data_IF_584111606260
#
_entry.id   IF_584111606260
#
_cell.length_a   1.000
_cell.length_b   1.000
_cell.length_c   1.000
_cell.angle_alpha   90.00
_cell.angle_beta   90.00
_cell.angle_gamma   90.00
#
_symmetry.space_group_name_H-M   'P 1'
#
loop_
_entity.id
_entity.type
_entity.pdbx_description
1 polymer ?
#
# COMPACT_ATOMS: atom_id res chain seq x y z
N UNK A 1 -59.44 17.86 45.77
CA UNK A 1 -60.49 17.29 46.47
C UNK A 1 -61.03 16.29 45.70
N UNK A 2 -61.28 14.95 45.24
CA UNK A 2 -61.87 14.13 44.07
C UNK A 2 -63.31 13.70 44.10
N UNK A 3 -64.54 13.84 43.54
CA UNK A 3 -65.37 13.79 43.57
C UNK A 3 -65.53 13.11 42.23
N UNK A 4 -66.80 11.69 41.91
CA UNK A 4 -67.55 11.38 41.03
C UNK A 4 -66.75 11.12 39.80
N UNK A 5 -67.49 9.28 39.01
CA UNK A 5 -68.06 8.44 39.02
C UNK A 5 -68.97 8.97 37.66
N UNK A 6 -68.40 7.66 37.07
CA UNK A 6 -69.76 7.28 35.45
C UNK A 6 -69.14 7.86 34.10
N UNK A 7 -68.64 7.40 33.28
CA UNK A 7 -69.26 6.45 32.04
C UNK A 7 -69.98 7.40 31.18
N UNK A 8 -69.38 7.41 29.69
CA UNK A 8 -70.14 7.69 28.62
C UNK A 8 -69.73 6.71 27.25
N UNK A 9 -69.91 6.14 26.86
CA UNK A 9 -70.35 5.14 26.24
C UNK A 9 -70.40 5.32 24.44
N UNK A 10 -69.79 4.38 23.77
CA UNK A 10 -69.87 5.03 21.97
C UNK A 10 -69.11 5.90 21.50
N UNK A 11 -68.53 5.52 19.91
CA UNK A 11 -69.10 4.80 18.88
C UNK A 11 -67.90 4.17 18.03
N UNK A 12 -68.66 2.65 17.52
CA UNK A 12 -67.05 2.57 16.63
C UNK A 12 -67.07 3.64 15.32
N UNK A 13 -66.17 3.35 14.90
CA UNK A 13 -65.36 3.18 13.29
C UNK A 13 -64.57 2.70 13.08
N UNK A 14 -64.86 1.10 12.59
CA UNK A 14 -64.57 0.37 11.65
C UNK A 14 -64.16 1.26 10.22
N UNK A 15 -63.05 1.69 9.59
CA UNK A 15 -62.35 1.46 8.61
C UNK A 15 -61.30 0.81 8.34
N UNK A 16 -61.68 -0.14 8.21
CA UNK A 16 -60.28 -0.66 7.78
C UNK A 16 -59.87 -0.57 5.96
N UNK A 17 -58.77 0.32 6.19
CA UNK A 17 -58.08 0.72 4.55
C UNK A 17 -56.21 0.52 4.74
N UNK A 18 -56.10 -0.45 4.01
CA UNK A 18 -54.83 -0.15 3.74
C UNK A 18 -54.21 0.64 3.25
N UNK A 19 -53.30 1.18 3.40
CA UNK A 19 -52.23 1.81 2.69
C UNK A 19 -50.65 1.83 3.21
N UNK A 20 -50.76 0.74 2.31
CA UNK A 20 -49.07 0.43 1.87
C UNK A 20 -49.04 2.24 1.62
N UNK A 21 -47.99 2.62 2.20
CA UNK A 21 -46.92 3.79 1.50
C UNK A 21 -45.55 3.60 2.38
N UNK A 22 -44.52 3.33 1.03
CA UNK A 22 -43.21 2.74 1.37
C UNK A 22 -42.66 4.12 1.93
N UNK A 23 -41.59 4.48 2.69
CA UNK A 23 -40.35 5.03 2.98
C UNK A 23 -39.44 4.00 3.37
N UNK A 24 -38.65 3.41 2.09
CA UNK A 24 -37.88 2.73 1.57
C UNK A 24 -36.99 3.77 0.86
N UNK A 25 -36.15 4.03 1.11
CA UNK A 25 -34.74 5.62 0.23
C UNK A 25 -34.46 6.71 0.47
N UNK A 26 -34.00 7.01 2.07
CA UNK A 26 -33.48 8.36 2.38
C UNK A 26 -31.96 7.53 3.23
N UNK A 27 -31.83 6.65 3.75
CA UNK A 27 -30.64 6.45 4.79
C UNK A 27 -29.68 5.26 4.04
N UNK A 28 -29.31 5.39 2.56
CA UNK A 28 -28.56 4.11 2.12
C UNK A 28 -27.44 5.03 1.55
N UNK A 29 -27.86 6.25 1.15
CA UNK A 29 -26.66 7.26 0.25
C UNK A 29 -25.61 7.79 0.79
N UNK A 30 -26.14 8.18 2.65
CA UNK A 30 -25.11 9.23 3.75
C UNK A 30 -24.29 7.97 3.95
N UNK A 31 -24.24 6.45 3.79
CA UNK A 31 -23.41 5.70 4.41
C UNK A 31 -22.57 5.37 3.13
N UNK A 32 -22.49 5.18 2.16
CA UNK A 32 -21.63 5.13 1.18
C UNK A 32 -20.30 6.37 0.92
N UNK A 33 -20.97 7.52 0.97
CA UNK A 33 -20.08 8.90 1.45
C UNK A 33 -19.21 8.77 2.73
N UNK A 34 -19.97 8.60 3.76
CA UNK A 34 -19.11 8.71 4.92
C UNK A 34 -17.59 7.44 4.70
N UNK A 35 -17.92 6.51 4.52
CA UNK A 35 -16.95 5.48 4.03
C UNK A 35 -16.26 5.91 3.42
N UNK A 36 -16.67 6.00 1.65
CA UNK A 36 -15.42 7.08 1.07
C UNK A 36 -14.79 8.12 1.19
N UNK A 37 -15.46 9.04 2.24
CA UNK A 37 -14.54 9.99 3.05
C UNK A 37 -13.47 9.63 4.30
N UNK A 38 -13.52 8.77 5.20
CA UNK A 38 -12.82 7.94 5.52
C UNK A 38 -11.74 7.14 4.85
N UNK A 39 -12.21 6.48 3.70
CA UNK A 39 -10.91 6.15 2.97
C UNK A 39 -10.19 7.02 2.25
N UNK A 40 -10.60 7.98 1.67
CA UNK A 40 -9.91 8.70 1.21
C UNK A 40 -9.15 9.47 2.15
N UNK A 41 -9.25 9.98 3.38
CA UNK A 41 -8.73 10.30 4.23
C UNK A 41 -7.81 9.70 4.64
N UNK A 42 -8.22 8.73 5.11
CA UNK A 42 -6.88 7.14 5.31
C UNK A 42 -5.72 7.12 4.33
N UNK A 43 -6.00 7.07 2.94
CA UNK A 43 -5.17 6.94 1.76
C UNK A 43 -3.69 8.64 2.01
N UNK A 44 -4.84 9.73 2.22
CA UNK A 44 -3.80 10.61 2.30
C UNK A 44 -2.66 10.39 3.53
N UNK A 45 -3.13 10.16 4.74
CA UNK A 45 -2.75 10.12 5.69
C UNK A 45 -1.15 9.21 5.62
N UNK A 46 -2.18 8.07 4.55
CA UNK A 46 -0.53 6.70 4.48
C UNK A 46 0.23 7.55 3.25
N UNK A 47 0.27 8.13 2.71
CA UNK A 47 0.57 9.17 1.19
C UNK A 47 1.46 10.05 2.14
N UNK A 48 1.05 11.00 3.14
CA UNK A 48 1.80 11.53 3.61
C UNK A 48 2.57 11.23 4.71
N UNK A 49 2.68 9.90 5.27
CA UNK A 49 3.23 8.75 6.20
C UNK A 49 4.30 9.08 5.47
N UNK A 50 4.65 8.07 4.04
CA UNK A 50 5.25 7.56 2.96
C UNK A 50 6.12 8.99 2.87
N UNK A 51 6.05 9.74 2.31
CA UNK A 51 6.38 10.80 1.76
C UNK A 51 7.68 11.12 2.89
N UNK A 52 7.10 11.61 4.27
CA UNK A 52 7.62 11.68 5.15
C UNK A 52 8.80 10.74 5.55
N UNK A 53 8.88 9.44 5.59
CA UNK A 53 9.68 9.01 5.75
C UNK A 53 10.83 8.69 4.54
N UNK A 54 10.54 8.62 3.59
CA UNK A 54 11.47 9.15 2.47
C UNK A 54 12.48 10.05 2.70
N UNK A 55 12.00 10.99 3.00
CA UNK A 55 12.52 12.87 3.61
C UNK A 55 13.50 12.68 5.05
N UNK A 56 13.21 11.57 5.21
CA UNK A 56 13.85 11.52 7.02
C UNK A 56 14.77 10.28 7.00
N UNK A 57 14.43 9.52 5.83
CA UNK A 57 15.59 8.00 5.68
C UNK A 57 16.80 8.16 5.66
N UNK A 58 17.35 7.36 6.21
CA UNK A 58 18.96 7.68 6.26
C UNK A 58 19.78 7.92 5.14
N UNK A 59 19.31 7.27 3.95
CA UNK A 59 20.03 7.53 2.73
C UNK A 59 18.47 8.26 2.02
N UNK A 60 18.88 9.58 1.61
CA UNK A 60 17.76 10.15 1.19
C UNK A 60 18.16 10.72 -0.05
N UNK A 61 19.08 10.42 -0.43
CA UNK A 61 20.15 11.57 -1.44
C UNK A 61 21.29 10.92 -1.90
N UNK A 62 21.66 10.77 -3.32
CA UNK A 62 22.45 10.49 -3.81
C UNK A 62 24.45 10.54 -3.42
N UNK A 63 24.37 12.07 -2.82
CA UNK A 63 25.79 12.24 -1.58
C UNK A 63 25.30 11.22 -0.39
N UNK A 64 24.11 11.18 0.38
CA UNK A 64 23.57 10.62 1.26
C UNK A 64 24.46 8.96 1.40
N UNK A 65 24.54 8.61 0.09
CA UNK A 65 24.56 7.18 -0.19
C UNK A 65 25.85 6.90 -0.57
N UNK A 66 26.52 7.79 -1.24
CA UNK A 66 28.48 7.95 -0.79
C UNK A 66 28.80 8.23 0.36
N UNK A 67 28.46 8.54 1.12
CA UNK A 67 29.13 9.03 2.79
C UNK A 67 28.64 8.05 3.48
N UNK A 68 27.49 6.88 2.89
CA UNK A 68 27.14 5.90 3.91
C UNK A 68 28.41 4.91 3.46
N UNK A 69 28.20 5.00 2.01
CA UNK A 69 29.07 3.11 1.33
C UNK A 69 30.59 3.76 1.95
N UNK A 70 31.19 4.64 2.06
CA UNK A 70 32.52 4.86 3.00
C UNK A 70 32.41 4.45 4.50
N UNK A 71 31.55 4.57 4.65
CA UNK A 71 31.29 4.25 6.39
C UNK A 71 30.86 2.83 7.07
N UNK A 72 29.97 2.41 5.81
CA UNK A 72 29.69 0.94 5.60
C UNK A 72 30.72 -0.03 6.00
N UNK A 73 30.30 -0.71 7.47
CA UNK A 73 31.01 -1.64 7.59
C UNK A 73 30.60 -3.02 7.01
N UNK A 74 30.59 -4.14 7.50
CA UNK A 74 30.62 -5.76 7.65
C UNK A 74 29.06 -6.10 7.79
N UNK A 75 28.42 -5.30 9.08
CA UNK A 75 27.25 -5.41 9.88
C UNK A 75 26.51 -4.71 8.73
N UNK A 76 26.54 -3.70 7.94
CA UNK A 76 25.76 -3.17 7.32
C UNK A 76 24.52 -3.77 6.24
N UNK A 77 23.37 -3.38 6.78
CA UNK A 77 22.25 -3.99 5.42
C UNK A 77 22.85 -4.04 4.10
N UNK A 78 23.67 -3.18 3.72
CA UNK A 78 24.02 -2.90 2.28
C UNK A 78 24.76 -4.28 1.77
N UNK A 79 25.52 -4.67 2.76
CA UNK A 79 26.77 -5.82 2.57
C UNK A 79 26.22 -7.36 3.00
N UNK A 80 24.76 -7.31 3.09
CA UNK A 80 23.63 -8.37 2.78
C UNK A 80 23.51 -8.97 1.56
N UNK A 81 23.69 -8.26 0.60
CA UNK A 81 23.69 -8.34 -0.77
C UNK A 81 25.19 -8.82 -1.24
N UNK A 82 25.35 -9.51 -2.17
CA UNK A 82 26.92 -10.10 -2.71
C UNK A 82 27.43 -8.72 -3.36
N UNK A 83 29.04 -8.38 -3.34
CA UNK A 83 29.13 -7.67 -3.95
C UNK A 83 29.08 -7.05 -5.47
N UNK A 84 28.56 -7.90 -6.50
CA UNK A 84 27.76 -7.88 -7.75
C UNK A 84 26.52 -7.14 -7.77
N UNK A 85 25.92 -8.07 -6.89
CA UNK A 85 24.61 -7.29 -6.69
C UNK A 85 24.28 -6.15 -6.13
N UNK A 86 25.13 -6.02 -5.06
CA UNK A 86 24.92 -4.47 -4.33
C UNK A 86 25.45 -3.51 -5.36
N UNK A 87 26.66 -3.60 -6.34
CA UNK A 87 26.60 -2.78 -7.35
C UNK A 87 25.62 -2.45 -8.43
N UNK A 88 24.96 -3.12 -8.69
CA UNK A 88 23.76 -3.14 -9.64
C UNK A 88 23.01 -2.78 -9.05
N UNK A 89 22.34 -2.79 -7.94
CA UNK A 89 21.14 -2.27 -6.58
C UNK A 89 21.82 -1.02 -6.60
N UNK A 90 22.73 -0.41 -5.85
CA UNK A 90 23.34 0.85 -6.42
C UNK A 90 23.33 1.65 -7.33
N UNK A 91 23.61 0.96 -8.21
CA UNK A 91 23.94 1.94 -9.97
C UNK A 91 22.11 1.88 -10.43
N UNK A 92 21.21 1.42 -9.78
CA UNK A 92 19.98 1.26 -10.16
C UNK A 92 19.16 2.43 -9.53
N UNK A 93 19.93 2.74 -8.09
CA UNK A 93 19.06 3.92 -7.31
C UNK A 93 18.99 5.38 -8.39
N UNK A 94 17.73 6.20 -8.29
CA UNK A 94 17.46 7.33 -8.44
C UNK A 94 16.59 8.08 -7.45
N UNK A 95 17.12 9.41 -7.28
CA UNK A 95 17.23 10.00 -6.11
C UNK A 95 16.57 11.20 -6.89
N UNK A 96 15.51 12.01 -6.12
CA UNK A 96 15.02 13.29 -6.26
C UNK A 96 14.81 14.10 -4.81
N UNK A 97 14.53 15.34 -4.72
CA UNK A 97 14.37 16.19 -3.62
C UNK A 97 13.53 15.45 -2.37
N UNK A 98 12.75 14.31 -2.88
CA UNK A 98 12.28 13.53 -1.47
C UNK A 98 12.64 12.22 -1.05
N UNK A 99 13.47 12.11 -1.64
CA UNK A 99 14.21 10.20 -1.67
C UNK A 99 14.55 9.90 -2.73
N UNK A 100 14.34 8.51 -2.75
CA UNK A 100 14.71 7.22 -3.78
C UNK A 100 12.91 7.17 -4.57
N UNK A 101 13.29 7.40 -5.87
CA UNK A 101 12.22 7.51 -6.83
C UNK A 101 11.78 6.27 -7.45
N UNK A 102 12.81 5.79 -7.92
CA UNK A 102 12.92 4.28 -8.50
C UNK A 102 14.48 3.55 -8.26
N UNK A 103 14.08 1.94 -8.60
CA UNK A 103 15.36 1.17 -7.92
C UNK A 103 14.99 -0.66 -8.71
N UNK A 104 16.28 -0.92 -9.06
CA UNK A 104 15.91 -2.43 -9.54
C UNK A 104 15.87 -3.87 -8.25
N UNK A 105 14.68 -4.66 -8.15
CA UNK A 105 15.01 -5.40 -7.11
C UNK A 105 15.12 -6.88 -7.48
N UNK A 106 14.98 -7.55 -8.37
CA UNK A 106 15.58 -8.62 -8.61
C UNK A 106 16.96 -9.53 -7.89
N UNK A 107 18.16 -8.54 -7.84
CA UNK A 107 18.77 -9.27 -7.05
C UNK A 107 18.77 -9.11 -5.60
N UNK A 108 17.07 -8.59 -4.99
CA UNK A 108 17.20 -8.37 -3.23
C UNK A 108 16.47 -9.96 -3.27
N UNK A 109 15.39 -9.78 -4.47
CA UNK A 109 14.69 -11.13 -4.92
C UNK A 109 15.66 -12.51 -4.50
N UNK A 110 16.58 -12.82 -5.35
CA UNK A 110 17.46 -13.46 -5.55
C UNK A 110 17.99 -13.84 -4.36
N UNK A 111 18.65 -13.04 -3.88
CA UNK A 111 19.56 -13.34 -2.63
C UNK A 111 19.56 -13.27 -1.31
N UNK A 112 18.17 -12.09 -0.93
CA UNK A 112 17.73 -11.93 0.71
C UNK A 112 16.38 -12.80 0.66
N UNK A 113 16.72 -12.46 2.34
CA UNK A 113 14.87 -12.67 2.64
C UNK A 113 14.30 -12.09 2.80
N UNK A 114 12.69 -12.03 3.14
CA UNK A 114 12.12 -10.87 4.04
C UNK A 114 12.69 -9.86 4.49
N UNK A 115 13.28 -10.63 5.70
CA UNK A 115 13.41 -9.51 6.86
C UNK A 115 15.08 -9.24 6.46
N UNK A 116 15.68 -9.48 5.63
CA UNK A 116 16.79 -9.20 4.98
C UNK A 116 16.50 -7.98 4.15
N UNK A 117 15.33 -8.21 3.46
CA UNK A 117 15.34 -7.16 1.87
C UNK A 117 14.55 -5.88 2.81
N UNK A 118 13.63 -6.47 3.86
CA UNK A 118 13.16 -5.17 5.31
C UNK A 118 14.44 -4.08 5.68
N UNK A 119 15.33 -4.97 5.84
CA UNK A 119 16.48 -4.25 6.69
C UNK A 119 17.39 -3.31 5.58
N UNK A 120 17.13 -3.73 4.53
CA UNK A 120 18.37 -3.07 3.77
C UNK A 120 17.55 -1.90 2.95
N UNK A 121 16.11 -2.16 2.78
CA UNK A 121 15.03 -1.14 2.17
C UNK A 121 14.96 0.10 3.08
N UNK A 122 15.22 -0.19 4.38
CA UNK A 122 14.52 0.54 5.69
C UNK A 122 15.86 1.63 5.70
N UNK A 123 17.07 1.22 5.05
CA UNK A 123 18.07 2.76 4.68
C UNK A 123 17.39 3.42 4.07
N UNK A 124 16.54 3.33 3.00
CA UNK A 124 15.98 4.45 2.33
C UNK A 124 14.27 4.88 2.57
N UNK A 125 13.67 4.48 3.77
CA UNK A 125 12.65 4.34 4.21
C UNK A 125 11.23 4.06 3.09
N UNK A 126 11.79 2.65 2.21
CA UNK A 126 11.17 1.77 1.55
C UNK A 126 11.03 0.63 1.72
N UNK A 127 11.34 0.47 2.58
CA UNK A 127 10.86 -0.91 3.44
C UNK A 127 9.38 -1.93 3.41
N UNK A 128 8.20 -0.74 2.92
CA UNK A 128 7.30 -1.54 2.72
C UNK A 128 7.36 -1.56 0.75
N UNK A 129 8.20 -1.49 0.04
CA UNK A 129 8.53 -2.63 -1.00
C UNK A 129 8.97 -3.93 -1.47
N UNK A 130 9.02 -3.96 0.07
CA UNK A 130 8.78 -6.13 0.39
C UNK A 130 7.55 -6.52 -0.40
N UNK A 131 6.63 -6.06 -0.28
CA UNK A 131 5.05 -6.52 -0.78
C UNK A 131 5.28 -6.38 -2.39
N UNK A 132 6.14 -5.60 -3.34
CA UNK A 132 5.94 -6.08 -4.42
C UNK A 132 6.95 -6.95 -5.08
N UNK A 133 7.67 -7.34 -3.87
CA UNK A 133 8.58 -8.44 -4.32
C UNK A 133 8.30 -9.94 -4.29
N UNK A 134 7.25 -10.77 -5.25
CA UNK A 134 6.75 -11.93 -5.43
C UNK A 134 7.60 -13.10 -5.13
N UNK A 135 8.83 -13.10 -5.40
CA UNK A 135 9.70 -13.92 -5.22
C UNK A 135 10.84 -14.02 -4.03
N UNK A 136 10.31 -13.14 -2.79
CA UNK A 136 11.31 -12.99 -1.81
C UNK A 136 11.03 -14.29 -1.31
N UNK A 137 12.45 -14.78 -0.50
CA UNK A 137 12.65 -15.77 0.46
C UNK A 137 12.23 -15.48 1.65
N UNK A 138 11.47 -16.71 2.24
CA UNK A 138 10.42 -16.38 3.68
C UNK A 138 10.91 -17.41 4.26
N UNK A 139 11.57 -18.15 4.93
CA UNK A 139 12.31 -19.08 5.32
C UNK A 139 12.18 -19.23 7.55
N UNK A 140 11.88 -17.89 7.89
CA UNK A 140 12.33 -17.70 9.37
C UNK A 140 11.31 -17.19 9.70
N UNK A 141 10.37 -16.94 11.20
CA UNK A 141 9.36 -16.25 11.73
C UNK A 141 9.48 -14.92 11.64
N UNK A 142 10.91 -14.13 11.45
CA UNK A 142 11.39 -12.83 11.13
C UNK A 142 10.62 -12.90 9.91
N UNK A 143 10.91 -13.32 8.76
CA UNK A 143 10.53 -13.14 7.59
C UNK A 143 8.67 -13.53 7.49
N UNK A 144 8.29 -14.13 8.61
CA UNK A 144 6.60 -14.21 8.19
C UNK A 144 6.13 -13.11 9.03
N UNK A 145 6.92 -12.42 9.35
CA UNK A 145 5.95 -11.06 10.48
C UNK A 145 6.36 -10.04 9.69
N UNK A 146 7.12 -9.80 8.84
CA UNK A 146 7.56 -9.09 7.66
C UNK A 146 6.55 -9.35 6.82
N UNK A 147 6.11 -10.34 6.13
CA UNK A 147 5.44 -10.49 5.03
C UNK A 147 3.89 -9.98 5.79
N UNK A 148 3.38 -10.33 6.75
CA UNK A 148 2.35 -10.48 7.40
C UNK A 148 2.06 -8.71 7.43
N UNK A 149 3.14 -7.95 7.85
CA UNK A 149 3.19 -6.64 8.23
C UNK A 149 3.16 -5.94 6.68
N UNK A 150 3.56 -6.53 5.63
CA UNK A 150 3.43 -6.13 3.95
C UNK A 150 3.16 -7.10 3.25
N UNK A 151 1.63 -7.37 3.69
CA UNK A 151 1.52 -8.53 2.49
C UNK A 151 1.40 -8.32 1.01
N UNK A 152 1.61 -9.00 0.29
CA UNK A 152 2.00 -8.63 -0.95
C UNK A 152 0.57 -9.01 -1.57
N UNK A 153 0.18 -7.36 -2.45
CA UNK A 153 -1.16 -6.70 -2.85
C UNK A 153 -1.59 -8.32 -3.76
N UNK A 154 -2.52 -8.78 -3.32
CA UNK A 154 -3.41 -10.03 -3.50
C UNK A 154 -3.96 -9.77 -5.10
N UNK A 155 -3.11 -10.12 -5.81
CA UNK A 155 -3.50 -10.10 -7.57
C UNK A 155 -4.81 -10.76 -7.50
N UNK A 156 -6.07 -10.07 -7.55
CA UNK A 156 -7.10 -10.99 -8.38
C UNK A 156 -7.19 -11.32 -9.42
N UNK A 157 -7.01 -12.58 -9.90
CA UNK A 157 -6.50 -13.59 -11.15
C UNK A 157 -7.98 -13.07 -11.49
N UNK A 158 -8.19 -12.12 -12.41
CA UNK A 158 -9.61 -12.14 -12.86
C UNK A 158 -9.65 -11.06 -14.47
N UNK A 159 -9.32 -11.46 -15.14
CA UNK A 159 -10.12 -11.53 -16.52
C UNK A 159 -9.67 -10.12 -16.92
N UNK A 160 -8.58 -9.86 -17.04
CA UNK A 160 -7.94 -9.67 -19.25
C UNK A 160 -6.44 -9.50 -19.03
N UNK A 161 -5.68 -10.10 -19.82
CA UNK A 161 -4.43 -10.05 -19.94
C UNK A 161 -4.86 -8.73 -20.93
N UNK A 162 -3.76 -7.92 -20.49
CA UNK A 162 -3.89 -6.57 -21.29
C UNK A 162 -3.98 -5.71 -20.02
N UNK A 163 -2.86 -5.46 -19.22
CA UNK A 163 -3.30 -3.80 -18.19
C UNK A 163 -1.77 -3.39 -17.19
N UNK A 164 -1.23 -3.01 -17.64
CA UNK A 164 0.08 -2.30 -16.87
C UNK A 164 0.84 -2.97 -16.00
N UNK A 165 1.94 -2.98 -16.29
CA UNK A 165 3.30 -3.74 -15.88
C UNK A 165 3.29 -3.06 -14.46
N UNK A 166 3.02 -3.06 -13.03
CA UNK A 166 3.70 -2.30 -11.96
C UNK A 166 5.00 -2.83 -11.58
N UNK A 167 5.72 -2.04 -10.87
CA UNK A 167 7.18 -2.10 -10.94
C UNK A 167 7.99 -1.89 -11.97
N UNK A 168 7.35 -1.52 -13.18
CA UNK A 168 8.14 -1.56 -14.30
C UNK A 168 7.96 -0.15 -14.94
N UNK A 169 8.94 -0.12 -16.24
CA UNK A 169 9.03 1.20 -16.92
C UNK A 169 9.55 1.02 -18.25
N UNK A 170 8.82 1.51 -19.11
CA UNK A 170 9.05 1.63 -21.14
C UNK A 170 10.99 2.40 -21.06
N UNK A 171 11.67 0.81 -21.68
CA UNK A 171 12.84 1.54 -21.96
C UNK A 171 13.04 1.29 -24.17
N UNK A 172 11.43 0.42 -24.58
CA UNK A 172 11.21 0.52 -25.54
C UNK A 172 10.25 0.05 -26.39
N UNK A 173 9.99 -0.06 -27.73
CA UNK A 173 8.61 -0.61 -28.19
C UNK A 173 8.47 -1.57 -27.49
N UNK A 174 7.63 -2.14 -27.00
CA UNK A 174 6.94 -2.74 -26.18
C UNK A 174 7.73 -3.84 -25.34
N UNK A 175 8.77 -2.90 -24.81
CA UNK A 175 9.48 -3.60 -24.08
C UNK A 175 9.81 -2.77 -22.41
N UNK A 176 9.63 -3.49 -21.45
CA UNK A 176 9.61 -2.97 -20.26
C UNK A 176 10.70 -3.29 -19.16
N UNK A 177 11.36 -2.57 -18.44
CA UNK A 177 12.40 -3.03 -17.30
C UNK A 177 11.89 -2.77 -15.73
N UNK A 178 12.40 -3.72 -15.13
CA UNK A 178 11.85 -3.60 -13.81
C UNK A 178 12.17 -1.68 -13.26
N UNK A 179 11.47 -1.51 -12.67
CA UNK A 179 11.84 -0.17 -11.96
C UNK A 179 10.24 0.02 -11.07
N UNK A 180 10.73 -0.02 -9.61
CA UNK A 180 10.21 0.17 -8.67
C UNK A 180 9.29 1.37 -8.82
N UNK A 181 8.02 1.66 -8.23
CA UNK A 181 7.17 2.94 -8.43
C UNK A 181 6.93 3.32 -9.69
N UNK A 182 7.33 2.65 -10.49
CA UNK A 182 6.97 3.06 -12.14
C UNK A 182 5.45 1.76 -12.59
N UNK A 183 4.98 2.07 -13.74
CA UNK A 183 4.13 1.64 -14.29
C UNK A 183 4.07 1.25 -16.08
N UNK A 184 4.41 0.26 -16.38
CA UNK A 184 4.75 -0.31 -17.68
C UNK A 184 3.23 -0.04 -18.48
N UNK A 185 3.18 0.25 -19.55
CA UNK A 185 1.63 0.15 -20.10
C UNK A 185 1.38 -0.39 -21.01
N UNK A 186 0.80 -1.37 -21.61
CA UNK A 186 0.77 -2.00 -22.55
C UNK A 186 0.60 -1.46 -24.18
N UNK A 187 2.12 -1.87 -24.82
CA UNK A 187 2.45 -0.57 -26.03
C UNK A 187 3.47 0.11 -25.81
N UNK A 188 4.12 0.67 -24.41
CA UNK A 188 5.47 1.12 -25.04
C UNK A 188 5.40 0.26 -26.73
#
# INVERSE_FOLDING_TARGET
MKLGMTHCVAVFCLVSGLSVNASGRAEEVSINTAAEQVAAELATNQDAQKALRLRTAQIHSAEGLAQYLVKADASSPINLLSPAARKRFVESLRFNASGVTSFRYSDIEAELSASQAYRLLSLFGLESKVSSMRKIRVDSEEDRAVSRAYPASAFTPDRRQDGDHEDYACIGGHTCEESVGKICMSGC
#
